data_IF_895075074440
#
_entry.id   IF_895075074440
#
_cell.length_a   1.000
_cell.length_b   1.000
_cell.length_c   1.000
_cell.angle_alpha   90.00
_cell.angle_beta   90.00
_cell.angle_gamma   90.00
#
_symmetry.space_group_name_H-M   'P 1'
#
loop_
_entity.id
_entity.type
_entity.pdbx_description
1 polymer ?
#
# COMPACT_ATOMS: atom_id res chain seq x y z
N UNK A 1 14.80 11.22 26.55
CA UNK A 1 13.58 10.71 27.20
C UNK A 1 12.33 12.26 27.26
N UNK A 2 12.61 13.11 26.76
CA UNK A 2 11.73 14.21 26.45
C UNK A 2 11.81 14.16 25.36
N UNK A 3 11.79 14.22 24.32
CA UNK A 3 12.14 13.79 22.47
C UNK A 3 11.11 12.66 21.51
N UNK A 4 10.55 11.86 23.10
CA UNK A 4 9.66 11.14 22.65
C UNK A 4 8.31 11.45 22.37
N UNK A 5 7.82 12.61 23.03
CA UNK A 5 7.00 13.06 23.34
C UNK A 5 5.94 13.97 22.65
N UNK A 6 7.11 14.79 22.02
CA UNK A 6 6.75 15.84 20.80
C UNK A 6 6.43 15.49 19.72
N UNK A 7 7.46 14.19 19.31
CA UNK A 7 6.78 13.68 17.85
C UNK A 7 5.77 12.34 17.65
N UNK A 8 5.12 11.89 19.28
CA UNK A 8 4.08 11.35 18.97
C UNK A 8 2.74 12.04 18.56
N UNK A 9 2.35 13.53 19.26
CA UNK A 9 1.46 14.44 19.61
C UNK A 9 1.47 15.06 18.14
N UNK A 10 2.97 15.19 17.15
CA UNK A 10 2.58 15.67 15.63
C UNK A 10 2.20 15.18 14.62
N UNK A 11 2.44 13.46 15.20
CA UNK A 11 2.44 12.63 13.89
C UNK A 11 0.63 12.56 14.41
N UNK A 12 -0.39 12.64 15.04
CA UNK A 12 -1.34 12.28 15.78
C UNK A 12 -2.09 12.85 14.67
N UNK A 13 -2.03 14.49 15.04
CA UNK A 13 -2.70 15.86 14.41
C UNK A 13 -2.45 15.52 12.80
N UNK A 14 -1.30 15.17 12.25
CA UNK A 14 -1.04 15.00 10.88
C UNK A 14 -2.14 14.12 10.23
N UNK A 15 -1.80 12.55 10.67
CA UNK A 15 -2.86 11.88 10.07
C UNK A 15 -4.22 12.48 9.97
N UNK A 16 -4.78 13.26 10.93
CA UNK A 16 -6.33 13.26 11.01
C UNK A 16 -6.80 14.41 9.68
N UNK A 17 -5.71 15.44 8.75
CA UNK A 17 -5.43 16.09 8.37
C UNK A 17 -5.68 15.49 6.75
N UNK A 18 -5.36 14.01 6.53
CA UNK A 18 -4.95 13.40 5.52
C UNK A 18 -6.08 12.47 5.13
N UNK A 19 -7.12 12.04 6.21
CA UNK A 19 -7.88 11.21 5.95
C UNK A 19 -9.52 11.47 6.12
N UNK A 20 -9.23 12.43 4.94
CA UNK A 20 -11.02 12.36 4.01
C UNK A 20 -10.69 12.47 2.94
N UNK A 21 -10.45 11.55 2.22
CA UNK A 21 -10.98 11.55 0.44
C UNK A 21 -12.04 12.31 0.21
N UNK A 22 -11.82 13.48 0.07
CA UNK A 22 -12.84 14.96 -0.26
C UNK A 22 -13.47 13.97 -1.34
N UNK A 23 -14.70 13.72 -1.21
CA UNK A 23 -15.65 13.04 -2.11
C UNK A 23 -15.74 14.27 -3.63
N UNK A 24 -15.37 13.91 -4.13
CA UNK A 24 -14.75 14.86 -5.50
C UNK A 24 -16.53 15.23 -5.98
N UNK A 25 -17.48 14.67 -6.02
CA UNK A 25 -18.85 14.21 -6.06
C UNK A 25 -19.44 15.58 -5.28
N UNK A 26 -18.93 16.68 -4.16
CA UNK A 26 -19.70 17.28 -3.56
C UNK A 26 -19.50 18.82 -3.92
N UNK A 27 -19.03 18.87 -5.01
CA UNK A 27 -18.76 20.39 -5.75
C UNK A 27 -20.57 20.46 -6.36
N UNK A 28 -21.06 21.67 -6.17
CA UNK A 28 -22.65 21.68 -6.98
C UNK A 28 -22.21 22.35 -7.95
N UNK A 29 -21.15 23.23 -8.62
CA UNK A 29 -21.12 23.58 -9.98
C UNK A 29 -20.06 23.19 -11.02
N UNK A 30 -19.27 22.16 -10.69
CA UNK A 30 -18.63 21.67 -11.50
C UNK A 30 -18.25 19.72 -10.83
N UNK A 31 -19.31 19.35 -12.04
CA UNK A 31 -19.42 17.62 -11.76
C UNK A 31 -18.40 17.11 -12.81
N UNK A 32 -17.27 16.53 -12.58
CA UNK A 32 -16.30 16.30 -12.93
C UNK A 32 -17.00 14.45 -13.70
N UNK A 33 -16.34 14.36 -14.84
CA UNK A 33 -16.70 13.38 -15.67
C UNK A 33 -16.10 12.02 -14.90
N UNK A 34 -16.28 11.69 -13.70
CA UNK A 34 -15.47 10.30 -13.15
C UNK A 34 -16.54 9.44 -12.84
N UNK A 35 -16.64 8.32 -13.33
CA UNK A 35 -17.66 6.99 -13.32
C UNK A 35 -17.27 6.80 -11.74
N UNK A 36 -17.16 7.48 -10.84
CA UNK A 36 -17.44 7.79 -9.12
C UNK A 36 -18.83 8.20 -9.05
N UNK A 37 -18.71 9.63 -9.45
CA UNK A 37 -20.21 10.20 -9.34
C UNK A 37 -21.55 9.79 -10.10
N UNK A 38 -21.02 8.86 -11.11
CA UNK A 38 -22.27 8.41 -12.19
C UNK A 38 -23.07 6.98 -11.67
N UNK A 39 -24.30 6.82 -11.49
CA UNK A 39 -24.84 5.47 -11.70
C UNK A 39 -25.79 4.86 -13.18
N UNK A 40 -24.77 3.96 -13.54
CA UNK A 40 -24.72 3.38 -14.90
C UNK A 40 -25.56 2.17 -14.77
N UNK A 41 -26.48 2.06 -15.34
CA UNK A 41 -27.77 1.07 -15.89
C UNK A 41 -27.16 0.47 -17.19
N UNK A 42 -26.69 -1.11 -16.62
CA UNK A 42 -26.24 -1.94 -17.31
C UNK A 42 -27.50 -2.94 -18.13
N UNK A 43 -27.50 -3.62 -19.33
CA UNK A 43 -28.39 -4.37 -19.33
C UNK A 43 -28.32 -5.95 -19.27
N UNK A 44 -28.99 -6.61 -18.82
CA UNK A 44 -29.35 -7.55 -18.20
C UNK A 44 -28.73 -8.82 -19.36
N UNK A 45 -28.74 -8.58 -20.55
CA UNK A 45 -28.54 -9.70 -21.44
C UNK A 45 -27.08 -9.07 -22.15
N UNK A 46 -26.17 -8.07 -21.21
CA UNK A 46 -24.90 -8.27 -21.58
C UNK A 46 -23.80 -9.25 -21.66
N UNK A 47 -22.96 -9.55 -22.60
CA UNK A 47 -21.92 -10.75 -22.76
C UNK A 47 -20.77 -9.95 -22.31
N UNK A 48 -20.25 -10.79 -21.05
CA UNK A 48 -19.58 -10.81 -21.02
C UNK A 48 -17.79 -10.22 -21.57
N UNK A 49 -17.26 -9.47 -21.33
CA UNK A 49 -16.36 -8.70 -22.51
C UNK A 49 -16.83 -8.07 -23.46
N UNK A 50 -18.14 -7.55 -23.99
CA UNK A 50 -18.17 -7.04 -24.62
C UNK A 50 -18.41 -5.02 -24.53
N UNK A 51 -17.99 -4.47 -25.28
CA UNK A 51 -17.84 -3.30 -25.18
C UNK A 51 -19.52 -2.79 -25.30
N UNK A 52 -20.24 -1.95 -24.54
CA UNK A 52 -21.41 -1.61 -24.41
C UNK A 52 -21.29 -0.04 -24.56
N UNK A 53 -22.48 0.60 -25.27
CA UNK A 53 -22.71 2.01 -23.99
C UNK A 53 -23.89 1.81 -23.34
N UNK A 54 -23.74 2.27 -22.38
CA UNK A 54 -24.37 2.87 -21.05
C UNK A 54 -25.05 3.48 -20.69
N UNK A 55 -26.20 3.68 -20.10
CA UNK A 55 -26.59 5.24 -19.21
C UNK A 55 -26.31 5.14 -18.41
N UNK A 56 -25.64 6.24 -18.26
CA UNK A 56 -25.22 6.80 -16.52
C UNK A 56 -25.65 8.27 -16.16
N UNK A 57 -26.60 8.07 -14.93
CA UNK A 57 -27.27 9.34 -14.53
C UNK A 57 -25.98 9.99 -13.57
N UNK A 58 -26.15 11.13 -13.43
CA UNK A 58 -25.71 11.77 -11.81
C UNK A 58 -26.01 11.08 -10.98
N UNK A 59 -25.30 11.33 -9.41
CA UNK A 59 -25.91 10.80 -8.34
C UNK A 59 -26.30 12.37 -8.16
N UNK A 60 -27.48 12.43 -6.83
CA UNK A 60 -28.09 13.80 -6.35
C UNK A 60 -27.45 14.89 -5.93
N UNK A 61 -26.50 14.83 -5.94
CA UNK A 61 -24.77 15.81 -5.33
C UNK A 61 -24.70 16.73 -6.65
N UNK A 62 -25.01 16.95 -7.75
CA UNK A 62 -25.09 17.46 -9.04
C UNK A 62 -26.55 18.33 -8.85
N UNK A 63 -26.61 19.31 -9.44
CA UNK A 63 -27.54 20.99 -9.61
C UNK A 63 -28.53 20.47 -10.51
N UNK A 64 -28.08 19.62 -11.66
CA UNK A 64 -28.65 19.34 -12.82
C UNK A 64 -28.40 17.79 -13.09
N UNK A 65 -29.96 17.13 -13.07
CA UNK A 65 -30.13 15.11 -13.52
C UNK A 65 -29.55 14.94 -15.04
N UNK A 66 -28.36 14.95 -15.18
CA UNK A 66 -28.12 14.68 -17.14
C UNK A 66 -27.65 13.05 -16.98
N UNK A 67 -28.39 12.59 -18.15
CA UNK A 67 -28.27 11.25 -18.41
C UNK A 67 -26.85 11.49 -19.51
N UNK A 68 -25.59 10.76 -19.58
CA UNK A 68 -24.96 10.67 -20.83
C UNK A 68 -24.79 9.20 -21.22
N UNK A 69 -24.32 9.00 -22.53
CA UNK A 69 -24.09 7.68 -23.04
C UNK A 69 -22.92 7.68 -22.74
N UNK A 70 -22.26 6.60 -21.76
CA UNK A 70 -20.84 6.31 -22.18
C UNK A 70 -20.83 4.95 -22.46
N UNK A 71 -19.35 4.65 -23.30
CA UNK A 71 -18.70 3.33 -23.47
C UNK A 71 -18.34 3.00 -21.98
N UNK A 72 -18.58 1.31 -22.14
CA UNK A 72 -18.19 0.78 -21.00
C UNK A 72 -17.87 -0.86 -21.00
N UNK A 73 -17.39 -1.91 -20.57
CA UNK A 73 -17.12 -2.84 -20.96
C UNK A 73 -17.80 -3.64 -20.28
N UNK A 74 -18.54 -4.38 -20.37
CA UNK A 74 -19.77 -5.25 -20.04
C UNK A 74 -18.98 -6.59 -18.66
N UNK A 75 -18.43 -6.36 -17.48
CA UNK A 75 -17.70 -6.80 -16.10
C UNK A 75 -17.41 -6.48 -15.23
N UNK A 76 -17.20 -7.58 -13.98
CA UNK A 76 -17.65 -6.70 -12.11
C UNK A 76 -16.50 -5.97 -12.52
N UNK A 77 -16.27 -4.84 -11.34
CA UNK A 77 -15.07 -4.29 -11.03
C UNK A 77 -14.20 -4.99 -10.34
N UNK A 78 -14.42 -6.50 -9.92
CA UNK A 78 -13.29 -7.37 -9.43
C UNK A 78 -12.50 -7.97 -10.93
N UNK A 79 -13.49 -7.88 -11.62
CA UNK A 79 -12.49 -8.36 -12.31
C UNK A 79 -11.51 -7.45 -13.69
N UNK A 80 -11.62 -6.61 -12.87
CA UNK A 80 -10.75 -5.60 -13.97
C UNK A 80 -9.43 -5.96 -13.80
N UNK A 81 -8.51 -4.85 -14.57
CA UNK A 81 -6.96 -5.32 -14.30
C UNK A 81 -6.08 -4.31 -13.25
N UNK A 82 -5.36 -5.52 -12.58
CA UNK A 82 -4.73 -4.01 -11.51
C UNK A 82 -3.49 -3.15 -12.17
N UNK A 83 -3.53 -1.90 -11.41
CA UNK A 83 -2.07 -1.19 -12.18
C UNK A 83 -3.33 -0.50 -12.84
N UNK A 84 -3.78 -0.30 -13.89
CA UNK A 84 -4.57 0.43 -14.97
C UNK A 84 -5.85 0.71 -14.90
N UNK A 85 -6.53 -0.44 -14.01
CA UNK A 85 -7.87 -0.12 -14.00
C UNK A 85 -8.36 -0.52 -12.23
N UNK A 86 -7.34 -0.72 -11.93
CA UNK A 86 -8.20 -0.66 -10.06
C UNK A 86 -6.56 -0.39 -9.44
N UNK A 87 -6.51 -0.43 -8.51
CA UNK A 87 -5.40 0.22 -7.06
C UNK A 87 -5.56 -0.41 -5.38
N UNK A 88 -5.19 -1.55 -5.07
CA UNK A 88 -4.99 -1.77 -4.06
C UNK A 88 -4.28 -1.30 -2.99
N UNK A 89 -4.85 -1.15 -1.46
CA UNK A 89 -3.99 -1.10 -0.53
C UNK A 89 -2.96 -1.23 -0.44
N UNK A 90 -1.62 -0.79 -0.19
CA UNK A 90 -0.49 -1.04 0.28
C UNK A 90 -0.05 -2.12 1.69
N UNK A 91 0.13 -2.68 1.75
CA UNK A 91 -0.08 -3.74 3.03
C UNK A 91 1.14 -3.60 3.58
N UNK A 92 1.03 -2.63 5.17
CA UNK A 92 2.37 -2.48 5.88
C UNK A 92 2.63 -4.03 6.57
N UNK A 93 3.77 -4.46 7.06
CA UNK A 93 4.12 -5.19 8.65
C UNK A 93 3.75 -6.00 7.89
N UNK A 94 4.28 -6.90 6.89
CA UNK A 94 5.12 -8.34 6.42
C UNK A 94 5.74 -9.07 7.13
N UNK A 95 4.90 -9.72 7.74
CA UNK A 95 6.16 -10.61 8.46
C UNK A 95 6.96 -11.28 7.63
N UNK A 96 8.14 -11.30 8.28
CA UNK A 96 9.11 -11.52 6.96
C UNK A 96 9.24 -13.28 7.04
N UNK A 97 8.61 -14.02 7.53
CA UNK A 97 8.79 -15.53 7.28
C UNK A 97 8.12 -16.31 6.44
N UNK A 98 7.14 -15.08 5.56
CA UNK A 98 6.06 -15.78 4.79
C UNK A 98 5.45 -15.29 4.08
N UNK A 99 5.90 -16.27 2.52
CA UNK A 99 5.29 -15.42 1.30
C UNK A 99 3.72 -15.77 1.40
N UNK A 100 3.00 -15.25 2.26
CA UNK A 100 1.24 -15.10 1.98
C UNK A 100 0.91 -14.27 1.28
N UNK A 101 -0.12 -14.54 0.80
CA UNK A 101 -1.07 -13.59 0.37
C UNK A 101 -1.96 -12.97 1.43
N UNK A 102 -1.68 -11.34 1.39
CA UNK A 102 -2.99 -10.31 2.07
C UNK A 102 -3.60 -9.88 1.54
N UNK A 103 -4.72 -10.01 2.38
CA UNK A 103 -6.46 -9.38 2.13
C UNK A 103 -6.01 -7.78 1.95
N UNK A 104 -6.07 -6.74 0.60
CA UNK A 104 -6.37 -5.71 0.30
C UNK A 104 -7.32 -5.44 0.25
N UNK A 105 -7.56 -3.99 0.63
CA UNK A 105 -9.10 -3.47 -0.02
C UNK A 105 -8.37 -3.21 -1.22
N UNK A 106 -9.08 -3.34 -2.49
CA UNK A 106 -8.66 -2.55 -3.77
C UNK A 106 -10.01 -1.39 -4.40
N UNK A 107 -9.53 -0.70 -4.81
CA UNK A 107 -10.64 0.72 -5.34
C UNK A 107 -10.56 0.69 -7.13
N UNK A 108 -11.61 0.40 -7.73
CA UNK A 108 -11.34 1.07 -8.87
C UNK A 108 -11.23 2.74 -9.61
N UNK A 109 -10.46 2.31 -10.13
CA UNK A 109 -10.05 3.75 -10.59
C UNK A 109 -11.13 4.66 -11.49
N UNK A 110 -11.39 6.14 -11.25
CA UNK A 110 -12.36 7.12 -11.30
C UNK A 110 -12.82 7.40 -12.93
N UNK A 111 -11.96 6.80 -13.91
CA UNK A 111 -12.79 6.66 -15.67
C UNK A 111 -13.40 5.42 -15.74
N UNK A 112 -12.84 3.91 -15.13
CA UNK A 112 -13.82 3.03 -15.31
C UNK A 112 -14.88 2.42 -14.43
N UNK A 113 -15.73 2.52 -15.63
CA UNK A 113 -17.46 1.85 -15.64
C UNK A 113 -17.09 0.59 -14.97
N UNK A 114 -17.85 -0.19 -13.99
CA UNK A 114 -18.10 -2.01 -13.72
C UNK A 114 -19.64 -1.67 -12.89
N UNK A 115 -19.63 -3.31 -13.16
CA UNK A 115 -20.97 -3.63 -12.53
C UNK A 115 -20.41 -3.65 -11.10
N UNK A 116 -20.86 -3.36 -10.04
CA UNK A 116 -21.20 -3.79 -8.43
C UNK A 116 -20.45 -3.20 -7.88
N UNK A 117 -19.93 -3.22 -7.05
CA UNK A 117 -19.39 -2.29 -5.80
C UNK A 117 -17.60 -2.49 -6.62
N UNK A 118 -17.70 -1.13 -6.25
CA UNK A 118 -16.26 -0.83 -6.59
C UNK A 118 -15.09 -0.71 -5.83
N UNK A 119 -15.38 -0.83 -4.48
CA UNK A 119 -14.41 -1.70 -3.22
C UNK A 119 -14.87 -2.57 -3.19
N UNK A 120 -13.31 -3.67 -3.44
CA UNK A 120 -13.53 -5.01 -2.83
C UNK A 120 -12.24 -5.35 -2.71
N UNK A 121 -12.36 -7.05 -2.07
CA UNK A 121 -10.97 -7.07 -1.23
C UNK A 121 -10.78 -8.42 -2.40
N UNK A 122 -9.11 -8.19 -2.38
CA UNK A 122 -8.50 -9.01 -3.15
C UNK A 122 -7.13 -9.36 -2.10
N UNK A 123 -6.82 -10.38 -2.85
CA UNK A 123 -5.33 -11.70 -2.24
C UNK A 123 -4.24 -10.44 -2.89
N UNK A 124 -3.49 -10.00 -2.16
CA UNK A 124 -1.98 -9.84 -2.80
C UNK A 124 -1.13 -10.04 -2.32
N UNK A 125 -0.08 -9.76 -2.76
CA UNK A 125 1.20 -10.14 -2.62
C UNK A 125 1.95 -8.89 -1.47
N UNK A 126 2.57 -9.06 -0.16
CA UNK A 126 2.89 -7.82 -0.28
C UNK A 126 4.31 -7.32 -0.98
N UNK A 127 4.18 -5.88 -1.20
CA UNK A 127 5.43 -5.19 -2.32
C UNK A 127 5.94 -4.17 -1.33
N UNK A 128 5.63 -3.73 -0.02
CA UNK A 128 5.50 -2.88 0.84
C UNK A 128 7.68 -3.11 0.51
N UNK A 129 8.24 -1.92 0.36
CA UNK A 129 9.48 -1.47 0.54
C UNK A 129 9.82 -0.06 1.62
N UNK A 130 10.73 0.13 2.27
CA UNK A 130 10.98 0.78 3.54
C UNK A 130 12.53 1.95 2.94
N UNK A 131 12.75 1.93 1.65
CA UNK A 131 13.90 2.42 1.03
C UNK A 131 15.24 1.67 1.52
N UNK A 132 15.79 0.24 1.93
CA UNK A 132 16.45 -0.40 2.91
C UNK A 132 17.07 -1.33 1.75
N UNK A 133 18.15 -1.13 1.40
CA UNK A 133 18.63 -1.84 0.51
C UNK A 133 19.54 -3.53 1.29
N UNK A 134 19.42 -4.33 0.34
CA UNK A 134 19.87 -5.70 0.80
C UNK A 134 21.55 -5.55 1.10
N UNK A 135 22.23 -5.34 -0.30
CA UNK A 135 23.75 -4.56 -0.40
C UNK A 135 24.06 -3.85 0.69
N UNK A 136 23.87 -2.62 0.82
CA UNK A 136 23.57 -1.70 2.24
C UNK A 136 23.72 -2.16 3.57
N UNK A 137 22.69 -2.97 3.80
CA UNK A 137 22.94 -3.96 5.00
C UNK A 137 24.03 -4.86 5.08
N UNK A 138 24.16 -6.10 4.03
CA UNK A 138 25.36 -6.88 3.66
C UNK A 138 26.92 -5.73 4.23
N UNK A 139 27.41 -4.39 3.46
CA UNK A 139 28.38 -4.29 3.27
C UNK A 139 28.49 -3.45 4.95
N UNK A 140 27.53 -3.08 5.72
CA UNK A 140 27.21 -2.50 7.00
C UNK A 140 27.54 -3.80 7.69
N UNK A 141 27.17 -4.78 7.41
CA UNK A 141 27.22 -5.97 8.46
C UNK A 141 28.82 -6.81 8.24
N UNK A 142 29.68 -6.63 7.43
CA UNK A 142 30.39 -6.61 6.97
C UNK A 142 31.96 -5.87 7.55
N UNK A 143 31.84 -4.71 7.44
CA UNK A 143 32.38 -3.60 7.80
C UNK A 143 32.41 -2.52 9.52
N UNK A 144 31.28 -3.23 9.73
CA UNK A 144 30.70 -2.50 10.78
C UNK A 144 29.99 -3.40 12.19
N UNK A 145 29.70 -4.33 11.73
CA UNK A 145 28.84 -5.49 12.37
C UNK A 145 29.23 -5.79 13.73
N UNK A 146 30.67 -5.57 14.26
CA UNK A 146 31.14 -5.39 15.53
C UNK A 146 30.62 -4.56 16.54
N UNK A 147 30.21 -3.75 15.52
CA UNK A 147 29.04 -2.65 16.32
C UNK A 147 27.71 -2.18 16.19
N UNK A 148 27.67 -3.55 15.35
CA UNK A 148 26.04 -3.64 15.43
C UNK A 148 25.30 -2.69 14.63
N UNK A 149 26.39 -1.67 13.59
CA UNK A 149 25.27 -0.79 12.62
C UNK A 149 24.43 -1.16 11.70
N UNK A 150 24.93 -2.30 11.13
CA UNK A 150 23.82 -3.51 10.58
C UNK A 150 22.70 -3.55 11.24
N UNK A 151 22.52 -4.15 12.25
CA UNK A 151 20.75 -3.71 12.94
C UNK A 151 20.37 -3.02 13.39
N UNK A 152 21.02 -1.80 13.58
CA UNK A 152 20.74 -0.05 13.99
C UNK A 152 19.96 -0.45 12.39
N UNK A 153 21.01 0.10 11.45
CA UNK A 153 20.20 -0.01 10.33
C UNK A 153 18.77 -0.61 9.68
N UNK A 154 18.56 -1.69 10.16
CA UNK A 154 17.57 -2.83 10.09
C UNK A 154 16.52 -2.30 11.14
N UNK A 155 16.06 -1.42 11.83
CA UNK A 155 15.59 -1.53 12.72
C UNK A 155 15.34 -2.15 14.57
N UNK A 156 16.39 -2.73 14.78
CA UNK A 156 16.51 -3.55 15.77
C UNK A 156 17.66 -2.32 17.26
N UNK A 157 17.22 -1.57 17.39
CA UNK A 157 17.78 -0.70 18.22
C UNK A 157 18.06 -1.61 19.67
N UNK A 158 16.98 -2.12 20.34
CA UNK A 158 17.25 -2.89 21.73
C UNK A 158 18.43 -4.08 21.43
N UNK A 159 18.41 -4.39 20.38
CA UNK A 159 19.21 -6.34 20.33
C UNK A 159 20.58 -5.19 19.57
N UNK A 160 20.77 -4.19 19.19
CA UNK A 160 21.70 -3.44 19.25
C UNK A 160 22.38 -2.94 19.84
N UNK A 161 21.46 -2.27 21.15
CA UNK A 161 22.24 -1.34 22.32
C UNK A 161 23.03 -2.45 23.22
N UNK A 162 22.59 -3.78 23.31
CA UNK A 162 23.19 -4.82 23.90
C UNK A 162 24.29 -5.37 23.10
N UNK A 163 24.43 -5.62 22.04
CA UNK A 163 25.46 -6.17 21.42
C UNK A 163 26.80 -4.88 21.60
N UNK A 164 26.55 -3.97 21.23
CA UNK A 164 27.03 -2.82 22.08
C UNK A 164 27.77 -2.71 23.24
N UNK A 165 27.61 -2.94 24.09
CA UNK A 165 27.60 -3.07 25.80
C UNK A 165 28.48 -4.04 25.85
N UNK A 166 27.87 -5.17 25.01
CA UNK A 166 28.98 -6.28 24.88
C UNK A 166 29.92 -6.85 24.65
N UNK A 167 30.29 -5.53 23.67
CA UNK A 167 31.65 -4.89 22.64
C UNK A 167 31.91 -6.14 21.70
N UNK A 168 30.45 -6.47 21.31
CA UNK A 168 30.12 -7.07 20.39
C UNK A 168 30.75 -8.38 19.96
N UNK A 169 30.61 -9.06 21.31
CA UNK A 169 31.25 -10.11 21.50
C UNK A 169 31.98 -10.82 20.38
N UNK A 170 33.29 -10.21 20.80
CA UNK A 170 34.70 -10.73 20.16
C UNK A 170 34.73 -11.30 18.77
N UNK A 171 33.68 -10.47 17.69
CA UNK A 171 33.72 -10.70 16.73
C UNK A 171 32.75 -11.87 16.24
N UNK A 172 32.51 -12.66 17.42
CA UNK A 172 31.18 -14.00 16.79
C UNK A 172 29.88 -13.47 16.37
N UNK A 173 29.57 -12.63 16.64
CA UNK A 173 28.47 -12.28 16.28
C UNK A 173 28.01 -11.30 14.84
N UNK A 174 29.46 -10.79 14.91
CA UNK A 174 29.65 -10.16 13.44
C UNK A 174 29.11 -11.10 12.43
N UNK A 175 29.79 -12.41 12.71
CA UNK A 175 29.83 -13.19 11.57
C UNK A 175 28.63 -13.68 11.62
N UNK A 176 28.17 -14.49 12.42
CA UNK A 176 26.51 -15.06 12.31
C UNK A 176 26.21 -13.56 11.80
N UNK A 177 25.82 -12.53 11.81
CA UNK A 177 25.10 -11.95 11.17
C UNK A 177 25.23 -11.43 9.93
N UNK A 178 26.15 -11.82 9.35
CA UNK A 178 26.95 -11.31 8.00
C UNK A 178 25.81 -12.77 7.43
N UNK A 179 25.87 -13.85 7.67
CA UNK A 179 25.27 -15.09 7.39
C UNK A 179 23.74 -15.23 7.76
N UNK A 180 23.21 -14.54 8.32
CA UNK A 180 21.76 -14.10 8.40
C UNK A 180 21.22 -13.48 7.45
N UNK A 181 22.18 -12.47 7.44
CA UNK A 181 21.64 -11.13 6.44
C UNK A 181 21.75 -11.89 4.82
N UNK A 182 23.19 -12.74 4.32
CA UNK A 182 23.40 -13.15 3.13
C UNK A 182 22.40 -14.23 3.14
N UNK A 183 21.86 -14.73 3.78
CA UNK A 183 20.87 -16.11 3.11
C UNK A 183 19.36 -15.72 3.52
N UNK A 184 19.16 -14.07 3.69
CA UNK A 184 17.88 -13.42 3.70
C UNK A 184 16.76 -13.69 4.98
N UNK A 185 17.71 -14.51 5.52
CA UNK A 185 17.08 -14.35 7.20
C UNK A 185 16.50 -13.53 7.59
N UNK A 186 17.70 -12.58 7.95
CA UNK A 186 17.19 -11.43 8.77
C UNK A 186 16.86 -9.96 7.66
N UNK A 187 15.63 -9.79 7.92
CA UNK A 187 15.03 -8.96 6.98
C UNK A 187 14.50 -7.41 8.22
N UNK A 188 14.40 -6.26 7.56
CA UNK A 188 14.35 -4.88 8.05
C UNK A 188 13.26 -5.13 9.20
N UNK A 189 13.31 -4.43 10.37
CA UNK A 189 12.20 -4.96 11.52
C UNK A 189 10.57 -4.29 11.38
N UNK A 190 10.62 -3.34 10.02
CA UNK A 190 9.26 -3.24 9.86
C UNK A 190 8.75 -4.42 8.64
N UNK A 191 9.02 -5.42 8.57
CA UNK A 191 8.55 -6.75 7.69
C UNK A 191 8.46 -5.69 6.28
N UNK A 192 9.57 -4.88 5.80
CA UNK A 192 9.06 -4.32 4.65
C UNK A 192 10.08 -5.08 3.23
N UNK A 193 9.70 -5.26 2.42
CA UNK A 193 11.29 -6.21 1.74
C UNK A 193 12.34 -4.85 1.54
N UNK A 194 13.50 -5.40 1.52
CA UNK A 194 14.53 -5.06 0.54
C UNK A 194 14.09 -4.44 -0.93
N UNK A 195 15.17 -3.22 -1.19
CA UNK A 195 14.63 -2.38 -2.52
C UNK A 195 15.37 -2.87 -3.58
#
# INVERSE_FOLDING_TARGET
MWEEEFDMLLRSKLVELHLKPKSICKYPHICPDTAKCFNCTFPDDCKYGSQIEVSCKNLNVCFHHFEIKQKAICRYCYQTKPGVEHSCSKVRDCSSTANRYHRAICEVNDKTICIGNRRFFKNVRCSWKNGKKWSTSFILSFTLGGLGVDRFYLGYFGLSTIKLLTFGGLGIWAVIDVFLIAFGYLTPADGSLFE
#
